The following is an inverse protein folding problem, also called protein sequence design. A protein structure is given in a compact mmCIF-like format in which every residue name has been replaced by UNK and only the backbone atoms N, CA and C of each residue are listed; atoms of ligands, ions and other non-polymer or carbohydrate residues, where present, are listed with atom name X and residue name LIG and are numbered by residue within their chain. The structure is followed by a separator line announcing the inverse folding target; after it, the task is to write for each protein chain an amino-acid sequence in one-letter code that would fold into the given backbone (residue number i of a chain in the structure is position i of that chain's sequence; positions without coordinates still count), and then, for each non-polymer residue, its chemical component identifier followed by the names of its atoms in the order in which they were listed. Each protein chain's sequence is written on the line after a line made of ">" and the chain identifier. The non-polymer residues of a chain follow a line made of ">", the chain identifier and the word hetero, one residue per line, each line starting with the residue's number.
data_IF_260406921256
#
_entry.id   IF_260406921256
#
_cell.length_a   1.000
_cell.length_b   1.000
_cell.length_c   1.000
_cell.angle_alpha   90.00
_cell.angle_beta   90.00
_cell.angle_gamma   90.00
#
_symmetry.space_group_name_H-M   'P 1'
#
loop_
_entity.id
_entity.type
_entity.pdbx_description
1 polymer ?
#
# COMPACT_ATOMS: atom_id res chain seq x y z
N UNK A 1 -45.64 -21.65 -7.46
CA UNK A 1 -45.56 -20.64 -7.26
C UNK A 1 -45.33 -20.17 -9.06
N UNK A 2 -45.68 -18.68 -9.61
CA UNK A 2 -46.04 -18.07 -11.27
C UNK A 2 -44.50 -17.92 -11.30
N UNK A 3 -43.96 -18.41 -12.01
CA UNK A 3 -42.09 -17.53 -12.37
C UNK A 3 -42.98 -16.63 -13.28
N UNK A 4 -43.01 -15.23 -12.60
CA UNK A 4 -43.13 -13.94 -13.61
C UNK A 4 -42.11 -14.41 -14.95
N UNK A 5 -42.76 -14.19 -16.31
CA UNK A 5 -42.47 -13.87 -17.59
C UNK A 5 -41.85 -12.85 -17.78
N UNK A 6 -42.29 -11.83 -16.62
CA UNK A 6 -41.90 -10.17 -17.25
C UNK A 6 -40.40 -10.04 -16.89
N UNK A 7 -39.57 -9.43 -18.23
CA UNK A 7 -38.74 -8.82 -18.25
C UNK A 7 -38.70 -6.95 -17.71
N UNK A 8 -37.31 -6.54 -17.22
CA UNK A 8 -36.84 -6.89 -16.60
C UNK A 8 -36.28 -8.11 -15.04
N UNK A 9 -35.72 -8.38 -15.57
CA UNK A 9 -35.57 -9.62 -13.87
C UNK A 9 -34.42 -8.31 -13.47
N UNK A 10 -34.48 -9.15 -11.98
CA UNK A 10 -33.70 -8.22 -10.81
C UNK A 10 -32.95 -9.17 -10.00
N UNK A 11 -31.70 -9.69 -9.84
CA UNK A 11 -31.51 -10.21 -8.49
C UNK A 11 -29.67 -9.37 -7.86
N UNK A 12 -30.13 -9.57 -6.66
CA UNK A 12 -28.89 -9.23 -5.70
C UNK A 12 -28.29 -10.68 -5.21
N UNK A 13 -27.23 -11.14 -5.56
CA UNK A 13 -26.58 -12.10 -4.42
C UNK A 13 -25.21 -12.14 -4.14
N UNK A 14 -24.64 -12.30 -3.26
CA UNK A 14 -23.89 -12.19 -2.08
C UNK A 14 -23.34 -13.90 -2.00
N UNK A 15 -21.94 -14.18 -2.41
CA UNK A 15 -21.25 -15.46 -2.19
C UNK A 15 -19.66 -14.70 -2.33
N UNK A 16 -19.32 -15.26 -0.95
CA UNK A 16 -17.84 -15.20 -0.45
C UNK A 16 -17.72 -13.13 -0.17
N UNK A 17 -16.52 -12.91 -0.60
CA UNK A 17 -16.38 -11.33 -0.85
C UNK A 17 -16.89 -10.63 -2.02
N UNK A 18 -17.88 -11.15 -2.78
CA UNK A 18 -18.33 -10.58 -3.72
C UNK A 18 -20.22 -10.63 -3.91
N UNK A 19 -20.68 -9.53 -4.16
CA UNK A 19 -21.51 -9.07 -4.21
C UNK A 19 -22.14 -8.72 -5.83
N UNK A 20 -22.83 -9.82 -6.41
CA UNK A 20 -23.59 -8.98 -8.02
C UNK A 20 -25.30 -8.99 -8.11
N UNK A 21 -25.06 -7.83 -8.60
CA UNK A 21 -26.39 -7.33 -8.75
C UNK A 21 -26.45 -7.41 -10.14
N UNK A 22 -27.51 -7.85 -10.50
CA UNK A 22 -27.96 -8.39 -11.80
C UNK A 22 -29.19 -7.64 -12.82
N UNK A 23 -29.18 -7.25 -13.90
CA UNK A 23 -30.57 -7.22 -14.53
C UNK A 23 -30.15 -8.12 -15.57
N UNK A 24 -31.55 -9.02 -15.91
CA UNK A 24 -31.38 -9.52 -17.12
C UNK A 24 -32.59 -9.17 -17.76
N UNK A 25 -32.32 -8.58 -19.25
CA UNK A 25 -33.28 -8.24 -20.12
C UNK A 25 -33.26 -9.27 -21.10
N UNK A 26 -34.62 -9.10 -21.98
CA UNK A 26 -34.22 -10.81 -23.40
C UNK A 26 -33.20 -10.70 -23.79
N UNK A 27 -32.20 -9.71 -24.21
CA UNK A 27 -31.54 -10.05 -25.69
C UNK A 27 -30.18 -9.36 -24.51
N UNK A 28 -30.00 -9.16 -22.83
CA UNK A 28 -28.49 -8.96 -22.99
C UNK A 28 -28.78 -8.97 -20.95
N UNK A 29 -27.63 -9.65 -20.60
CA UNK A 29 -27.36 -9.45 -19.07
C UNK A 29 -26.28 -8.62 -18.40
N UNK A 30 -26.98 -7.98 -17.93
CA UNK A 30 -25.46 -7.29 -17.14
C UNK A 30 -25.64 -7.19 -15.53
N UNK A 31 -24.24 -6.76 -15.13
CA UNK A 31 -24.35 -7.34 -13.31
C UNK A 31 -23.01 -6.28 -13.40
N UNK A 32 -23.32 -5.55 -11.95
CA UNK A 32 -22.55 -4.94 -11.39
C UNK A 32 -21.80 -5.92 -10.06
N UNK A 33 -20.48 -6.01 -10.25
CA UNK A 33 -20.14 -6.69 -9.06
C UNK A 33 -19.58 -5.94 -8.24
N UNK A 34 -19.31 -6.29 -6.68
CA UNK A 34 -18.71 -5.55 -6.16
C UNK A 34 -18.09 -6.94 -5.26
N UNK A 35 -16.32 -6.34 -4.95
CA UNK A 35 -15.73 -6.79 -4.32
C UNK A 35 -15.30 -6.29 -2.77
N UNK A 36 -15.93 -6.97 -1.54
CA UNK A 36 -15.95 -6.40 -0.55
C UNK A 36 -15.10 -6.24 0.37
N UNK A 37 -13.88 -6.85 0.30
CA UNK A 37 -12.72 -7.07 0.97
C UNK A 37 -11.85 -5.93 0.02
N UNK A 38 -11.94 -5.20 -1.07
CA UNK A 38 -11.34 -3.88 -1.41
C UNK A 38 -12.45 -3.04 -1.48
N UNK A 39 -13.46 -2.85 -0.92
CA UNK A 39 -14.67 -1.82 -0.53
C UNK A 39 -14.23 -1.39 0.65
N UNK A 40 -13.82 0.14 0.55
CA UNK A 40 -13.47 0.89 2.28
C UNK A 40 -14.90 1.72 2.53
N UNK A 41 -16.25 1.39 2.27
CA UNK A 41 -17.23 1.99 2.38
C UNK A 41 -17.09 3.65 2.14
N UNK A 42 -15.97 4.17 1.16
CA UNK A 42 -15.95 5.73 1.23
C UNK A 42 -16.74 6.26 0.97
N UNK A 43 -17.86 5.64 -0.18
CA UNK A 43 -19.38 6.29 -0.32
C UNK A 43 -19.00 7.47 -1.68
N UNK A 44 -17.95 7.36 -2.16
CA UNK A 44 -17.90 8.00 -3.60
C UNK A 44 -18.58 7.41 -4.79
N UNK A 45 -18.73 6.04 -5.16
CA UNK A 45 -19.86 5.58 -5.69
C UNK A 45 -21.32 5.93 -5.44
N UNK A 46 -21.77 6.28 -4.11
CA UNK A 46 -23.24 6.24 -4.15
C UNK A 46 -23.16 8.26 -4.42
N UNK A 47 -21.84 9.07 -4.39
CA UNK A 47 -22.73 10.07 -4.37
C UNK A 47 -22.02 10.15 -5.99
N UNK A 48 -21.40 9.79 -6.43
CA UNK A 48 -21.51 9.91 -8.32
C UNK A 48 -22.34 9.46 -8.95
N UNK A 49 -23.32 8.46 -8.32
CA UNK A 49 -24.41 7.55 -9.00
C UNK A 49 -25.56 8.51 -9.99
N UNK A 50 -25.44 8.45 -11.48
CA UNK A 50 -26.15 9.31 -11.53
C UNK A 50 -28.20 9.06 -11.26
N UNK A 51 -28.16 8.14 -11.02
CA UNK A 51 -30.06 7.26 -11.02
C UNK A 51 -30.01 7.45 -9.16
N UNK A 52 -28.98 7.25 -8.33
CA UNK A 52 -29.03 7.40 -6.95
C UNK A 52 -29.50 5.65 -6.25
N UNK A 53 -29.08 4.82 -7.06
CA UNK A 53 -28.84 3.55 -7.14
C UNK A 53 -28.30 2.82 -5.77
N UNK A 54 -27.27 3.72 -5.50
CA UNK A 54 -26.22 2.85 -4.57
C UNK A 54 -26.74 3.86 -3.16
N UNK A 55 -26.84 3.00 -1.94
CA UNK A 55 -26.65 3.55 -0.87
C UNK A 55 -25.75 2.45 0.26
N UNK A 56 -25.09 3.43 1.30
CA UNK A 56 -24.11 3.34 2.06
C UNK A 56 -24.39 2.40 3.14
N UNK A 57 -24.05 1.45 3.43
CA UNK A 57 -24.54 0.51 5.14
C UNK A 57 -23.82 1.03 6.26
N UNK A 58 -23.76 0.57 6.96
CA UNK A 58 -23.18 0.24 8.27
C UNK A 58 -21.77 0.18 7.93
N UNK A 59 -20.64 0.92 7.06
CA UNK A 59 -19.35 1.21 6.94
C UNK A 59 -18.10 0.93 8.29
N UNK A 60 -18.66 0.80 9.35
CA UNK A 60 -17.77 1.24 10.53
C UNK A 60 -18.01 -0.34 11.01
N UNK A 61 -19.05 -0.89 11.02
CA UNK A 61 -19.41 -2.24 11.56
C UNK A 61 -18.81 -3.28 10.28
N UNK A 62 -19.14 -2.97 9.39
CA UNK A 62 -18.51 -4.13 8.05
C UNK A 62 -17.18 -3.72 7.84
N UNK A 63 -16.54 -2.59 7.34
CA UNK A 63 -15.15 -2.45 7.73
C UNK A 63 -14.38 -3.50 8.02
N UNK A 64 -15.13 -3.53 10.08
CA UNK A 64 -14.15 -3.94 11.35
C UNK A 64 -14.65 -5.80 10.89
N UNK A 65 -15.15 -5.98 10.35
CA UNK A 65 -15.99 -7.17 10.36
C UNK A 65 -16.92 -7.88 11.73
N UNK A 66 -17.27 -6.87 12.36
CA UNK A 66 -18.64 -6.92 13.32
C UNK A 66 -19.84 -7.21 12.45
N UNK A 67 -19.92 -7.38 11.50
CA UNK A 67 -20.94 -7.50 10.64
C UNK A 67 -20.74 -8.42 9.49
N UNK A 68 -21.08 -9.73 10.04
CA UNK A 68 -20.46 -10.97 8.28
C UNK A 68 -22.11 -10.67 7.81
N UNK A 69 -21.61 -10.76 6.18
CA UNK A 69 -22.58 -11.39 5.06
C UNK A 69 -23.62 -10.10 5.00
N UNK A 70 -22.90 -8.45 5.29
CA UNK A 70 -23.17 -7.18 5.04
C UNK A 70 -22.10 -6.42 4.11
N UNK A 71 -22.52 -5.84 3.22
CA UNK A 71 -21.31 -5.06 2.56
C UNK A 71 -21.86 -3.49 2.41
N UNK A 72 -20.46 -3.07 2.66
CA UNK A 72 -20.70 -1.29 2.95
C UNK A 72 -21.31 -0.36 2.10
N UNK A 73 -21.84 -0.89 1.25
CA UNK A 73 -22.88 -0.33 0.21
C UNK A 73 -23.85 -1.38 -0.45
N UNK A 74 -25.07 -1.08 -0.43
CA UNK A 74 -26.15 -1.76 -1.37
C UNK A 74 -26.40 -1.32 -2.53
N UNK A 75 -27.03 -1.76 -3.49
CA UNK A 75 -27.55 -0.86 -4.78
C UNK A 75 -28.64 -1.87 -5.12
N UNK A 76 -29.41 -0.96 -5.59
CA UNK A 76 -30.61 -0.93 -6.15
C UNK A 76 -31.08 -1.55 -7.68
N UNK A 77 -30.97 -2.81 -8.09
CA UNK A 77 -30.71 -3.27 -9.56
C UNK A 77 -31.77 -2.92 -10.26
N UNK A 78 -33.03 -2.05 -9.83
CA UNK A 78 -33.78 -1.45 -10.12
C UNK A 78 -33.69 -0.10 -10.64
N UNK A 79 -32.88 0.74 -10.26
CA UNK A 79 -32.32 1.76 -10.13
C UNK A 79 -31.15 2.10 -11.23
N UNK A 80 -30.55 0.93 -11.02
CA UNK A 80 -29.12 0.68 -11.27
C UNK A 80 -29.03 0.78 -13.14
N UNK A 81 -28.34 1.92 -13.62
CA UNK A 81 -28.10 1.66 -15.16
C UNK A 81 -27.09 1.04 -15.76
N UNK A 82 -26.56 0.19 -14.93
CA UNK A 82 -24.87 -0.22 -15.07
C UNK A 82 -23.50 0.23 -16.14
N UNK A 83 -24.06 2.11 -15.76
CA UNK A 83 -23.45 2.50 -17.11
C UNK A 83 -21.45 2.50 -16.50
N UNK A 84 -21.02 2.37 -15.17
CA UNK A 84 -19.29 2.46 -14.73
C UNK A 84 -19.45 3.25 -14.67
N UNK A 85 -19.91 4.60 -14.33
CA UNK A 85 -19.61 5.47 -13.44
C UNK A 85 -18.93 5.45 -11.90
N UNK A 86 -19.14 4.55 -11.71
CA UNK A 86 -18.60 4.06 -9.78
C UNK A 86 -17.64 3.51 -10.09
N UNK A 87 -17.58 2.42 -11.01
CA UNK A 87 -16.26 1.76 -11.10
C UNK A 87 -15.18 2.61 -11.74
N UNK A 88 -15.06 3.12 -12.60
CA UNK A 88 -14.10 4.54 -12.83
C UNK A 88 -13.63 5.66 -11.89
N UNK A 89 -15.15 5.96 -10.85
CA UNK A 89 -14.65 6.66 -9.96
C UNK A 89 -14.23 5.97 -8.79
N UNK A 90 -14.10 4.51 -8.15
CA UNK A 90 -13.47 4.19 -7.27
C UNK A 90 -12.36 3.81 -7.47
N UNK A 91 -11.46 5.03 -6.34
CA UNK A 91 -10.17 4.53 -5.78
C UNK A 91 -9.72 3.23 -5.80
N UNK A 92 -10.41 2.24 -5.15
CA UNK A 92 -10.14 1.28 -4.82
C UNK A 92 -10.15 -0.12 -5.88
N UNK A 93 -10.60 0.30 -7.12
CA UNK A 93 -10.83 -1.10 -7.65
C UNK A 93 -11.86 -1.92 -7.35
N UNK A 94 -13.24 -1.42 -6.81
CA UNK A 94 -14.11 -2.54 -5.64
C UNK A 94 -15.26 -3.12 -6.79
N UNK A 95 -15.24 -2.06 -7.97
CA UNK A 95 -17.04 -2.31 -8.53
C UNK A 95 -16.27 -2.59 -9.80
N UNK A 96 -17.10 -3.45 -10.53
CA UNK A 96 -16.75 -4.11 -12.23
C UNK A 96 -18.56 -4.00 -12.81
N UNK A 97 -18.38 -3.26 -14.11
CA UNK A 97 -19.51 -3.99 -14.65
C UNK A 97 -19.14 -4.87 -15.93
N UNK A 98 -20.47 -5.86 -15.55
CA UNK A 98 -20.07 -7.00 -16.50
C UNK A 98 -21.18 -7.14 -17.59
N UNK A 99 -20.90 -7.02 -19.34
CA UNK A 99 -22.09 -6.99 -19.83
C UNK A 99 -22.12 -9.01 -20.39
N UNK A 100 -22.79 -9.43 -20.60
CA UNK A 100 -23.25 -11.08 -21.17
C UNK A 100 -21.97 -11.34 -20.75
N UNK A 101 -21.09 -11.40 -19.42
CA UNK A 101 -20.66 -12.20 -18.79
C UNK A 101 -18.75 -11.56 -18.83
N UNK A 102 -18.55 -10.48 -19.56
CA UNK A 102 -17.45 -9.83 -19.89
C UNK A 102 -16.93 -8.45 -19.00
N UNK A 103 -16.20 -8.16 -18.90
CA UNK A 103 -15.95 -6.50 -18.64
C UNK A 103 -16.64 -5.75 -19.46
N UNK A 104 -17.43 -4.72 -19.51
CA UNK A 104 -17.51 -3.66 -20.20
C UNK A 104 -17.79 -2.31 -19.52
N UNK A 105 -17.75 -1.26 -20.11
CA UNK A 105 -17.24 0.00 -19.25
C UNK A 105 -17.92 1.08 -20.73
N UNK A 106 -19.25 0.78 -20.72
CA UNK A 106 -20.07 1.53 -21.63
C UNK A 106 -19.76 2.79 -21.51
N UNK A 107 -19.66 3.77 -20.78
CA UNK A 107 -19.58 5.52 -20.74
C UNK A 107 -18.21 5.82 -21.15
N UNK A 108 -16.85 5.01 -20.78
CA UNK A 108 -15.81 4.79 -21.60
C UNK A 108 -15.75 4.66 -23.01
N UNK A 109 -16.40 3.34 -23.28
CA UNK A 109 -16.18 2.94 -24.72
C UNK A 109 -17.00 4.17 -25.61
N UNK A 110 -17.99 4.89 -25.15
CA UNK A 110 -18.04 6.18 -25.65
C UNK A 110 -17.76 7.73 -25.30
N UNK A 111 -16.48 7.38 -25.04
CA UNK A 111 -15.60 8.94 -24.45
C UNK A 111 -16.78 10.06 -23.65
N UNK A 112 -17.76 9.48 -22.89
CA UNK A 112 -18.62 9.89 -22.04
C UNK A 112 -18.35 10.26 -20.90
N UNK A 113 -16.88 10.01 -20.00
CA UNK A 113 -17.02 10.15 -18.52
C UNK A 113 -14.94 10.52 -18.56
N UNK A 114 -14.55 11.11 -17.87
CA UNK A 114 -13.45 11.28 -17.73
C UNK A 114 -12.38 9.60 -16.50
N UNK A 115 -11.07 9.87 -16.82
CA UNK A 115 -10.28 9.20 -15.92
C UNK A 115 -9.49 9.61 -14.83
N UNK A 116 -9.21 9.51 -13.50
CA UNK A 116 -8.28 9.92 -12.85
C UNK A 116 -6.77 10.14 -13.80
N UNK A 117 -6.50 11.51 -13.39
CA UNK A 117 -5.00 11.84 -13.82
C UNK A 117 -4.00 12.09 -12.56
N UNK A 118 -4.14 10.93 -12.17
CA UNK A 118 -2.53 10.80 -10.83
C UNK A 118 -1.47 10.25 -11.47
N UNK A 119 -0.11 10.48 -10.73
CA UNK A 119 1.08 9.85 -10.86
C UNK A 119 1.51 8.88 -9.57
N UNK A 120 1.89 7.93 -10.35
CA UNK A 120 2.55 7.02 -9.26
C UNK A 120 4.05 6.12 -9.52
N UNK A 121 5.08 7.38 -9.60
CA UNK A 121 6.34 6.95 -10.71
C UNK A 121 7.10 6.93 -9.49
N UNK A 122 8.72 5.57 -9.78
CA UNK A 122 9.82 5.83 -8.95
C UNK A 122 11.07 6.30 -10.14
N UNK A 123 11.58 6.86 -9.89
CA UNK A 123 13.21 7.43 -10.14
C UNK A 123 14.10 6.39 -10.46
N UNK A 124 14.38 5.19 -11.32
CA UNK A 124 15.16 4.40 -11.34
C UNK A 124 16.79 4.59 -11.27
N UNK A 125 17.05 5.91 -11.60
CA UNK A 125 18.11 6.64 -11.68
C UNK A 125 18.34 7.02 -9.88
N UNK A 126 17.51 7.28 -9.11
CA UNK A 126 18.15 7.95 -7.96
C UNK A 126 17.29 6.65 -7.16
N UNK A 127 16.60 5.62 -7.43
CA UNK A 127 16.03 4.36 -6.45
C UNK A 127 17.62 3.57 -6.36
N UNK A 128 17.50 3.51 -4.93
CA UNK A 128 18.53 2.32 -4.65
C UNK A 128 18.45 0.81 -4.88
N UNK A 129 16.81 0.93 -4.77
CA UNK A 129 15.97 -0.76 -4.19
C UNK A 129 15.71 -1.34 -3.08
N UNK A 130 15.94 0.05 -1.94
CA UNK A 130 16.15 -0.56 -0.60
C UNK A 130 14.48 -0.82 -0.24
N UNK A 131 13.87 -1.35 1.01
CA UNK A 131 12.63 -1.82 1.52
C UNK A 131 11.79 -1.16 1.85
N UNK A 132 12.18 0.13 2.21
CA UNK A 132 11.19 1.13 2.79
C UNK A 132 9.32 1.26 2.49
N UNK A 133 9.81 1.53 0.85
CA UNK A 133 8.88 1.86 0.56
C UNK A 133 7.95 0.39 0.38
N UNK A 134 7.73 -0.15 0.04
CA UNK A 134 7.54 -1.80 0.58
C UNK A 134 6.83 -1.95 1.39
N UNK A 135 7.65 -1.65 2.34
CA UNK A 135 7.52 -2.01 3.82
C UNK A 135 6.39 -0.93 4.47
N UNK A 136 6.35 0.12 4.23
CA UNK A 136 5.49 1.30 4.51
C UNK A 136 4.40 1.50 3.27
N UNK A 137 3.82 0.75 2.36
CA UNK A 137 2.70 0.85 1.77
C UNK A 137 1.78 0.18 1.99
N UNK A 138 0.52 0.55 2.68
CA UNK A 138 -0.86 0.19 3.11
C UNK A 138 -1.66 -0.99 2.39
N UNK A 139 -1.07 -0.80 1.20
CA UNK A 139 -2.09 -1.68 0.08
C UNK A 139 -1.27 -2.53 -0.31
N UNK A 140 0.37 -2.94 -0.25
CA UNK A 140 1.07 -3.88 -0.86
C UNK A 140 1.42 -3.39 -2.58
N UNK A 141 1.30 -2.21 -3.11
CA UNK A 141 0.88 -1.84 -4.46
C UNK A 141 2.84 -1.66 -5.12
N UNK A 142 3.70 -2.29 -3.81
CA UNK A 142 5.00 -1.97 -4.66
C UNK A 142 5.48 -3.39 -5.03
N UNK A 143 5.65 -3.51 -5.93
CA UNK A 143 6.29 -4.58 -6.77
C UNK A 143 8.17 -4.51 -6.30
N UNK A 144 8.78 -5.16 -5.88
CA UNK A 144 9.98 -5.31 -5.76
C UNK A 144 10.61 -6.53 -6.59
N UNK A 145 11.08 -6.40 -7.47
CA UNK A 145 11.94 -7.61 -8.39
C UNK A 145 13.76 -6.98 -8.01
N UNK A 146 13.68 -7.59 -6.97
CA UNK A 146 14.75 -7.87 -6.44
C UNK A 146 15.34 -9.04 -5.96
N UNK A 147 16.53 -9.59 -6.01
CA UNK A 147 17.01 -11.28 -6.03
C UNK A 147 16.61 -11.39 -3.91
N UNK A 148 15.96 -12.83 -3.76
CA UNK A 148 15.92 -12.93 -2.45
C UNK A 148 17.41 -13.65 -1.86
N UNK A 149 17.78 -13.30 -1.06
CA UNK A 149 19.57 -13.50 -0.56
C UNK A 149 19.20 -14.79 0.17
N UNK A 150 20.39 -15.32 0.21
CA UNK A 150 20.47 -16.47 0.80
C UNK A 150 20.49 -16.63 3.04
N UNK A 151 19.72 -16.98 3.68
CA UNK A 151 18.97 -17.17 4.75
C UNK A 151 17.38 -16.73 5.05
N UNK A 152 16.83 -16.16 3.54
CA UNK A 152 15.35 -15.97 3.30
C UNK A 152 14.92 -17.46 3.21
N UNK A 153 15.46 -17.73 2.46
CA UNK A 153 15.05 -19.15 1.48
C UNK A 153 16.13 -19.67 1.20
N UNK A 154 15.44 -21.18 0.73
CA UNK A 154 16.95 -22.30 1.17
C UNK A 154 18.23 -22.23 -0.38
N UNK A 155 17.36 -21.73 -1.67
CA UNK A 155 18.35 -21.69 -2.96
C UNK A 155 18.35 -20.16 -3.18
N UNK A 156 18.43 -18.95 -1.60
CA UNK A 156 18.42 -18.12 -1.86
C UNK A 156 20.31 -17.62 -2.66
N UNK A 157 20.31 -16.35 -3.26
CA UNK A 157 21.53 -15.37 -3.74
C UNK A 157 22.34 -15.44 -2.82
N UNK A 158 23.19 -15.68 -3.08
CA UNK A 158 24.79 -15.23 -2.08
C UNK A 158 24.57 -14.20 -2.17
N UNK A 159 24.87 -13.33 -0.66
CA UNK A 159 24.96 -12.29 -0.21
C UNK A 159 26.04 -11.01 -0.97
N UNK A 160 27.17 -11.85 -0.84
CA UNK A 160 28.36 -11.62 -1.71
C UNK A 160 28.05 -11.25 -3.41
N UNK A 161 27.06 -11.29 -3.85
CA UNK A 161 26.81 -11.07 -5.57
C UNK A 161 25.97 -10.08 -4.94
N UNK A 162 25.49 -9.67 -4.24
CA UNK A 162 24.24 -8.23 -3.70
C UNK A 162 25.11 -7.22 -4.23
N UNK A 163 26.19 -6.82 -4.60
CA UNK A 163 26.82 -5.67 -4.91
C UNK A 163 27.78 -6.14 -6.13
N UNK A 164 28.43 -5.24 -7.20
CA UNK A 164 29.84 -5.47 -7.43
C UNK A 164 30.83 -4.82 -7.16
N UNK A 165 31.71 -5.98 -6.52
CA UNK A 165 32.88 -5.24 -5.35
C UNK A 165 34.14 -6.39 -5.69
N UNK A 166 35.18 -5.50 -6.02
CA UNK A 166 36.90 -6.07 -6.06
C UNK A 166 37.04 -6.64 -4.83
N UNK A 167 37.11 -7.70 -4.02
CA UNK A 167 37.70 -7.68 -3.14
C UNK A 167 39.33 -8.62 -3.42
N UNK A 168 40.17 -7.66 -2.58
CA UNK A 168 41.60 -8.28 -2.60
C UNK A 168 41.63 -8.72 -1.41
N UNK A 169 42.32 -10.13 -1.03
CA UNK A 169 43.00 -10.59 0.29
C UNK A 169 44.83 -10.98 0.06
N UNK A 170 45.55 -10.02 0.61
CA UNK A 170 46.98 -10.01 0.47
C UNK A 170 47.86 -10.81 1.83
N UNK A 171 48.12 -11.72 1.84
CA UNK A 171 49.11 -12.33 2.84
C UNK A 171 50.42 -12.45 2.88
N UNK A 172 51.04 -11.50 3.72
CA UNK A 172 52.24 -11.27 3.66
C UNK A 172 53.12 -12.58 4.43
N UNK A 173 54.19 -13.17 3.27
CA UNK A 173 54.80 -14.81 3.49
C UNK A 173 56.11 -14.43 4.53
N UNK A 174 56.46 -13.11 4.86
CA UNK A 174 57.29 -13.09 5.56
C UNK A 174 56.84 -12.94 7.34
N UNK A 175 55.65 -12.75 7.25
CA UNK A 175 55.11 -12.71 8.66
C UNK A 175 54.33 -13.95 9.29
N UNK A 176 53.42 -14.60 7.88
CA UNK A 176 53.08 -15.99 8.33
C UNK A 176 53.19 -17.07 8.47
N UNK A 177 53.23 -17.59 9.81
CA UNK A 177 53.36 -18.55 10.88
C UNK A 177 52.69 -19.74 9.98
N UNK A 178 51.96 -19.57 9.31
CA UNK A 178 51.07 -20.76 8.93
C UNK A 178 50.19 -21.49 9.81
N UNK A 179 50.14 -20.93 10.84
CA UNK A 179 49.30 -21.24 12.48
C UNK A 179 47.75 -21.79 11.91
N UNK A 180 47.20 -21.56 10.77
CA UNK A 180 45.53 -21.89 10.26
C UNK A 180 44.77 -21.63 11.18
N UNK A 181 44.79 -20.38 12.11
CA UNK A 181 43.77 -19.62 12.86
C UNK A 181 42.78 -19.28 11.53
N UNK A 182 42.94 -18.30 10.80
CA UNK A 182 42.34 -17.97 9.90
C UNK A 182 41.29 -19.09 9.06
N UNK A 183 42.18 -20.24 8.05
CA UNK A 183 41.31 -21.13 7.81
C UNK A 183 40.16 -21.92 8.76
N UNK A 184 40.43 -22.28 10.25
CA UNK A 184 38.95 -22.44 11.12
C UNK A 184 38.80 -21.52 11.58
N UNK A 185 38.59 -20.03 11.16
CA UNK A 185 37.39 -19.29 10.84
C UNK A 185 36.63 -18.39 9.93
N UNK A 186 37.60 -18.47 8.30
CA UNK A 186 36.91 -18.79 7.39
C UNK A 186 36.81 -19.60 6.25
N UNK A 187 35.26 -19.89 5.46
CA UNK A 187 35.24 -20.97 4.55
C UNK A 187 36.88 -20.74 3.29
N UNK A 188 36.27 -19.17 3.32
CA UNK A 188 36.99 -18.66 1.89
C UNK A 188 38.96 -18.63 1.91
N UNK A 189 39.15 -19.32 3.04
CA UNK A 189 40.77 -19.92 2.99
C UNK A 189 41.13 -21.11 3.26
N UNK A 190 41.99 -21.69 2.98
CA UNK A 190 42.95 -23.40 3.29
C UNK A 190 44.12 -22.69 3.54
N UNK A 191 44.74 -23.64 4.23
CA UNK A 191 45.97 -23.71 4.17
C UNK A 191 46.68 -24.93 3.55
N UNK A 192 47.73 -24.82 3.16
CA UNK A 192 48.46 -25.81 2.30
C UNK A 192 49.92 -26.05 2.85
N UNK A 193 49.97 -26.55 4.24
CA UNK A 193 51.44 -26.58 4.53
C UNK A 193 52.46 -27.85 3.82
N UNK A 194 53.28 -27.27 4.10
CA UNK A 194 54.28 -28.69 3.82
C UNK A 194 54.54 -29.93 4.78
N UNK A 195 54.22 -30.90 4.17
CA UNK A 195 54.36 -31.94 4.75
C UNK A 195 55.54 -32.16 5.91
N UNK A 196 55.18 -32.23 7.26
CA UNK A 196 56.10 -32.36 8.03
C UNK A 196 56.98 -33.69 7.72
N UNK A 197 57.95 -33.85 7.71
CA UNK A 197 59.59 -34.61 7.96
C UNK A 197 60.47 -34.75 8.64
N UNK A 198 61.09 -35.54 8.61
CA UNK A 198 62.34 -35.73 9.15
C UNK A 198 63.18 -34.34 8.13
N UNK A 199 63.36 -34.29 7.01
CA UNK A 199 63.74 -33.22 6.02
C UNK A 199 63.48 -31.59 6.29
N UNK A 200 61.99 -31.80 6.55
CA UNK A 200 61.28 -30.41 6.44
C UNK A 200 60.41 -30.23 8.12
N UNK A 201 61.71 -29.83 9.27
CA UNK A 201 61.30 -29.97 10.44
C UNK A 201 61.40 -27.82 10.42
N UNK A 202 59.70 -27.82 10.62
CA UNK A 202 59.43 -26.54 10.82
C UNK A 202 58.22 -25.96 10.23
N UNK A 203 57.10 -25.00 10.18
CA UNK A 203 55.82 -24.53 9.75
C UNK A 203 56.47 -23.50 8.37
N UNK A 204 56.61 -24.66 6.76
CA UNK A 204 55.76 -24.05 6.09
C UNK A 204 54.93 -24.35 4.90
N UNK A 205 54.24 -23.31 4.57
CA UNK A 205 53.49 -23.51 3.73
C UNK A 205 52.58 -22.26 2.63
N UNK A 206 51.63 -22.32 2.26
CA UNK A 206 51.09 -21.02 1.77
C UNK A 206 49.34 -21.41 2.09
N UNK A 207 49.23 -20.20 2.46
CA UNK A 207 47.48 -19.63 2.73
C UNK A 207 46.88 -19.21 1.77
N UNK A 208 46.19 -20.94 0.76
CA UNK A 208 44.94 -20.36 -0.54
C UNK A 208 43.55 -19.46 0.06
N UNK A 209 43.31 -19.18 -1.03
CA UNK A 209 42.12 -18.17 -0.63
C UNK A 209 41.06 -17.75 -2.23
N UNK A 210 40.45 -18.59 -1.52
CA UNK A 210 38.76 -18.63 -2.66
C UNK A 210 37.94 -17.39 -2.43
N UNK A 211 38.33 -16.67 -3.82
CA UNK A 211 37.81 -15.32 -3.65
C UNK A 211 36.01 -15.49 -3.65
N UNK A 212 35.27 -16.40 -4.20
CA UNK A 212 34.18 -17.01 -4.87
C UNK A 212 33.31 -17.04 -3.12
N UNK A 213 33.61 -17.16 -2.24
CA UNK A 213 33.57 -17.58 -0.73
C UNK A 213 33.80 -16.54 -0.22
N UNK A 214 34.58 -15.05 -0.40
CA UNK A 214 34.81 -14.03 0.82
C UNK A 214 34.24 -13.07 0.49
N UNK A 215 33.82 -12.75 1.88
CA UNK A 215 32.87 -11.50 1.96
C UNK A 215 33.35 -10.46 2.33
N UNK A 216 34.92 -10.48 2.58
CA UNK A 216 35.81 -9.52 2.90
C UNK A 216 35.24 -8.67 4.03
N UNK A 217 34.78 -9.71 5.45
CA UNK A 217 34.54 -9.49 6.39
C UNK A 217 35.43 -9.29 7.78
N UNK A 218 36.61 -9.32 7.28
CA UNK A 218 37.97 -9.04 8.17
C UNK A 218 38.18 -9.61 9.56
N UNK A 219 37.77 -10.82 9.79
CA UNK A 219 37.60 -11.67 11.13
C UNK A 219 39.05 -12.31 10.82
N UNK A 220 39.38 -12.88 9.09
CA UNK A 220 40.72 -12.93 9.33
C UNK A 220 41.94 -12.61 9.70
N UNK A 221 41.80 -11.00 9.03
CA UNK A 221 42.93 -10.12 9.59
C UNK A 221 43.46 -9.57 10.78
N UNK A 222 41.94 -9.58 11.32
CA UNK A 222 41.83 -9.41 13.16
C UNK A 222 42.22 -10.47 13.88
N UNK A 223 42.45 -11.34 13.16
CA UNK A 223 42.57 -13.09 14.06
C UNK A 223 44.12 -13.31 13.99
N UNK A 224 44.39 -13.02 12.70
CA UNK A 224 46.18 -13.14 12.30
C UNK A 224 47.09 -12.99 13.73
N UNK A 225 47.65 -13.36 14.44
CA UNK A 225 48.44 -13.35 15.74
C UNK A 225 49.88 -12.14 14.97
N UNK A 226 50.03 -12.62 13.80
CA UNK A 226 51.36 -11.74 12.77
C UNK A 226 50.68 -10.95 12.44
N UNK A 227 49.90 -10.20 12.06
CA UNK A 227 48.88 -9.33 11.29
C UNK A 227 49.45 -9.76 9.70
N UNK A 228 49.75 -10.55 9.42
CA UNK A 228 50.09 -11.23 7.90
C UNK A 228 48.72 -11.08 6.75
N UNK A 229 47.63 -10.64 7.41
CA UNK A 229 46.76 -10.55 6.63
C UNK A 229 46.10 -9.03 6.40
N UNK A 230 46.00 -8.77 5.27
CA UNK A 230 44.95 -7.83 4.60
C UNK A 230 44.00 -7.81 3.56
N UNK A 231 42.90 -7.67 3.59
CA UNK A 231 41.58 -7.80 3.21
C UNK A 231 40.85 -6.22 2.97
N UNK A 232 40.56 -5.85 1.88
CA UNK A 232 40.40 -4.78 1.38
C UNK A 232 38.97 -5.11 0.45
N UNK A 233 37.89 -4.52 0.26
CA UNK A 233 36.76 -4.09 -0.47
C UNK A 233 36.94 -3.27 -0.84
N UNK A 234 36.83 -3.01 -2.66
CA UNK A 234 35.94 -1.98 -3.12
C UNK A 234 34.67 -2.07 -3.78
N UNK A 235 33.66 -1.65 -3.80
CA UNK A 235 32.40 -1.51 -4.17
C UNK A 235 32.21 -0.73 -5.39
N UNK A 236 32.14 -1.34 -6.66
CA UNK A 236 31.59 -0.26 -7.70
C UNK A 236 30.47 0.75 -7.87
N UNK A 237 30.88 1.35 -8.36
CA UNK A 237 30.08 3.28 -7.57
C UNK A 237 28.35 3.08 -7.93
N UNK A 238 27.97 1.72 -8.75
CA UNK A 238 26.26 1.83 -8.38
C UNK A 238 25.90 0.93 -7.44
N UNK A 239 25.80 2.08 -5.82
CA UNK A 239 25.61 1.23 -4.71
C UNK A 239 24.06 0.52 -4.76
N UNK A 240 23.25 0.20 -5.86
CA UNK A 240 21.82 -0.73 -5.74
C UNK A 240 21.92 -1.75 -6.19
N UNK A 241 20.97 -2.10 -5.10
CA UNK A 241 20.55 -4.02 -5.68
C UNK A 241 20.76 -4.25 -6.66
N UNK A 242 20.58 -6.13 -7.16
CA UNK A 242 19.82 -5.90 -8.76
C UNK A 242 18.57 -5.81 -9.07
N UNK A 243 17.65 -6.11 -9.88
CA UNK A 243 16.37 -5.73 -10.14
C UNK A 243 15.73 -4.26 -10.37
N UNK A 244 14.42 -4.12 -9.81
CA UNK A 244 13.94 -2.73 -9.93
C UNK A 244 12.52 -2.59 -9.31
N UNK A 245 12.40 -1.44 -8.95
CA UNK A 245 11.13 -1.55 -8.14
C UNK A 245 9.76 -1.07 -8.96
N UNK A 246 8.82 -1.18 -9.18
CA UNK A 246 7.69 -0.91 -9.73
C UNK A 246 6.67 -0.43 -8.57
N UNK A 247 5.26 0.20 -8.74
CA UNK A 247 4.03 0.46 -8.13
C UNK A 247 3.27 0.01 -9.39
N UNK A 248 2.60 -0.79 -8.90
CA UNK A 248 1.75 -1.24 -9.47
C UNK A 248 -0.03 0.08 -9.80
N UNK A 249 -0.05 0.37 -10.54
CA UNK A 249 -1.23 1.50 -10.72
C UNK A 249 -2.70 0.82 -10.54
N UNK A 250 -2.89 -0.69 -10.85
CA UNK A 250 -4.26 -1.24 -10.58
C UNK A 250 -4.57 -1.30 -8.96
N UNK A 251 -3.70 -1.44 -8.20
CA UNK A 251 -3.85 -1.42 -6.35
C UNK A 251 -3.34 -0.10 -5.72
N UNK A 252 -3.14 0.94 -6.92
CA UNK A 252 -2.23 2.34 -6.13
C UNK A 252 -3.42 3.36 -6.05
N UNK A 253 -3.70 2.98 -3.98
CA UNK A 253 -4.27 4.65 -3.61
C UNK A 253 -3.96 5.74 -3.72
N UNK A 254 -2.54 6.37 -4.35
CA UNK A 254 -2.01 7.47 -3.91
C UNK A 254 -2.05 8.19 -2.97
N UNK A 255 -1.20 7.24 -1.65
CA UNK A 255 -1.41 7.44 -0.27
C UNK A 255 -0.13 8.37 0.24
N UNK A 256 0.65 8.52 -0.68
CA UNK A 256 2.30 9.15 -0.58
C UNK A 256 3.08 8.63 0.38
N UNK A 257 2.80 7.38 0.99
CA UNK A 257 3.48 6.55 1.91
C UNK A 257 4.82 6.52 1.73
N UNK A 258 5.34 6.03 0.15
CA UNK A 258 6.50 5.76 -0.78
C UNK A 258 7.31 7.05 -0.71
N UNK A 259 6.33 7.86 -0.91
CA UNK A 259 7.11 9.17 -1.69
C UNK A 259 7.66 9.94 -0.11
N UNK A 260 7.25 9.64 1.62
CA UNK A 260 7.34 10.54 2.45
C UNK A 260 8.35 9.67 3.06
N UNK A 261 8.63 8.54 2.86
CA UNK A 261 9.62 7.65 3.39
C UNK A 261 10.71 7.19 2.66
N UNK A 262 10.69 7.48 1.39
CA UNK A 262 12.24 7.44 0.71
C UNK A 262 13.40 7.91 1.07
N UNK A 263 14.48 7.33 1.48
CA UNK A 263 15.54 8.47 1.44
C UNK A 263 15.98 9.19 0.89
N UNK A 264 16.19 8.37 -1.05
CA UNK A 264 16.09 8.90 -2.25
C UNK A 264 15.20 10.04 -2.54
N UNK A 265 14.44 10.57 -2.16
CA UNK A 265 13.32 11.13 -2.73
C UNK A 265 13.16 10.84 -4.68
N UNK A 266 13.23 9.65 -4.77
CA UNK A 266 12.73 8.62 -5.77
C UNK A 266 11.70 8.74 -6.45
N UNK A 267 10.07 8.88 -5.57
CA UNK A 267 9.10 8.62 -5.80
C UNK A 267 8.51 9.30 -6.12
N UNK A 268 7.27 10.15 -6.84
CA UNK A 268 6.56 11.21 -6.95
C UNK A 268 5.24 10.39 -7.49
N UNK A 269 4.06 11.18 -6.21
CA UNK A 269 2.41 10.89 -6.19
C UNK A 269 1.98 11.79 -6.04
N UNK A 270 1.01 12.26 -7.67
CA UNK A 270 0.38 13.15 -7.58
C UNK A 270 -1.36 12.61 -7.27
N UNK A 271 -1.97 12.83 -6.28
CA UNK A 271 -3.56 12.10 -5.30
C UNK A 271 -4.13 12.33 -6.73
N UNK A 272 -5.14 11.75 -6.18
CA UNK A 272 -6.54 11.63 -7.20
C UNK A 272 -7.54 13.13 -7.11
N UNK A 273 -7.57 13.46 -5.30
CA UNK A 273 -8.55 15.12 -4.95
C UNK A 273 -7.25 15.95 -4.28
N UNK A 274 -7.64 17.13 -4.97
CA UNK A 274 -7.24 17.84 -3.49
C UNK A 274 -8.39 18.53 -2.46
N UNK A 275 -8.01 18.89 -1.61
CA UNK A 275 -8.68 19.20 -0.28
C UNK A 275 -8.52 19.11 0.99
N UNK A 276 -9.25 18.96 1.52
CA UNK A 276 -8.68 19.31 3.55
C UNK A 276 -9.83 18.02 4.04
N UNK A 277 -8.84 18.26 5.66
CA UNK A 277 -9.82 17.47 6.30
C UNK A 277 -9.81 17.50 7.49
N UNK A 278 -10.35 17.78 8.29
CA UNK A 278 -10.59 18.41 9.87
C UNK A 278 -11.20 17.69 11.03
N UNK A 279 -10.43 16.79 12.13
CA UNK A 279 -10.87 16.23 12.77
C UNK A 279 -10.85 17.36 14.44
N UNK A 280 -12.10 17.25 14.89
CA UNK A 280 -12.73 17.80 15.77
C UNK A 280 -12.21 16.94 17.04
N UNK A 281 -11.21 17.07 17.60
CA UNK A 281 -11.13 16.18 18.37
C UNK A 281 -11.62 16.30 19.83
N UNK A 282 -12.18 17.39 20.40
CA UNK A 282 -12.98 18.03 21.18
C UNK A 282 -14.66 17.34 21.10
N UNK A 283 -14.96 16.93 20.01
CA UNK A 283 -15.98 15.81 19.87
C UNK A 283 -16.13 14.88 19.70
N UNK A 284 -14.56 13.94 19.61
CA UNK A 284 -14.44 12.47 19.43
C UNK A 284 -14.49 12.01 20.90
N UNK A 285 -15.15 11.30 21.03
CA UNK A 285 -15.41 10.15 22.52
C UNK A 285 -14.12 9.98 23.11
N UNK A 286 -13.26 9.42 22.38
CA UNK A 286 -12.20 8.60 22.42
C UNK A 286 -12.35 7.00 21.97
N UNK A 287 -11.45 6.34 22.10
CA UNK A 287 -11.62 4.86 22.56
C UNK A 287 -12.24 3.83 21.58
N UNK A 288 -12.66 4.31 20.53
CA UNK A 288 -13.33 3.20 19.43
C UNK A 288 -12.48 3.03 18.47
N UNK A 289 -11.40 3.85 18.50
CA UNK A 289 -10.56 3.45 16.97
C UNK A 289 -11.17 3.22 15.91
N UNK A 290 -12.01 3.49 15.31
CA UNK A 290 -13.07 3.09 14.21
C UNK A 290 -12.75 3.86 12.62
N UNK A 291 -12.33 4.91 12.66
CA UNK A 291 -11.59 5.52 11.53
C UNK A 291 -10.07 5.33 11.45
N UNK A 292 -9.33 4.42 12.32
CA UNK A 292 -8.32 3.83 12.42
C UNK A 292 -8.21 3.42 11.86
N UNK A 293 -9.09 2.33 12.21
CA UNK A 293 -8.80 0.56 11.59
C UNK A 293 -9.60 0.79 10.09
N UNK A 294 -10.35 1.60 10.05
CA UNK A 294 -10.92 1.54 8.29
C UNK A 294 -10.22 2.18 7.45
N UNK A 295 -9.37 2.90 7.97
CA UNK A 295 -8.51 3.99 7.26
C UNK A 295 -7.56 3.47 6.29
N UNK A 296 -7.57 3.36 4.97
CA UNK A 296 -6.93 2.58 3.70
C UNK A 296 -5.89 3.12 3.80
N UNK A 297 -5.41 4.39 3.91
CA UNK A 297 -4.06 4.93 3.96
C UNK A 297 -2.86 4.76 5.07
N UNK A 298 -3.43 4.10 6.18
CA UNK A 298 -3.35 4.12 7.72
C UNK A 298 -2.62 5.92 8.35
N UNK A 299 -3.55 6.85 7.74
CA UNK A 299 -3.57 8.11 7.69
C UNK A 299 -3.50 9.01 9.28
N UNK A 300 -4.45 8.10 9.63
CA UNK A 300 -5.17 8.42 10.94
C UNK A 300 -4.78 7.90 12.20
N UNK A 301 -4.41 8.48 13.24
CA UNK A 301 -3.78 7.98 14.31
C UNK A 301 -4.11 8.15 15.48
N UNK A 302 -3.80 7.58 16.47
CA UNK A 302 -4.21 8.05 17.96
C UNK A 302 -2.82 8.39 18.61
N UNK A 303 -3.05 10.00 18.98
CA UNK A 303 -1.48 10.81 19.55
C UNK A 303 -1.29 10.01 20.95
N UNK A 304 -0.01 9.74 21.18
CA UNK A 304 0.34 9.33 22.46
C UNK A 304 0.60 10.33 23.75
N UNK A 305 -0.44 10.27 24.84
CA UNK A 305 -0.31 11.23 25.98
C UNK A 305 1.06 11.67 26.04
N UNK A 306 1.14 13.09 26.23
CA UNK A 306 2.13 13.94 26.83
C UNK A 306 2.04 13.54 28.29
N UNK A 307 3.06 12.97 28.83
CA UNK A 307 3.52 13.00 30.32
C UNK A 307 2.64 14.30 31.15
N UNK A 308 2.05 14.10 32.50
CA UNK A 308 1.34 14.97 32.72
C UNK A 308 2.62 16.37 33.69
N UNK A 309 3.66 16.13 33.46
CA UNK A 309 4.83 17.59 34.02
C UNK A 309 4.73 18.36 32.64
N UNK A 310 4.99 18.04 31.57
CA UNK A 310 4.82 18.61 30.24
C UNK A 310 3.76 19.69 29.45
N UNK A 311 2.42 18.80 30.57
CA UNK A 311 1.36 19.51 29.93
C UNK A 311 1.30 20.87 30.38
N UNK A 312 0.48 21.40 29.47
CA UNK A 312 0.09 22.90 29.47
C UNK A 312 -1.41 23.01 30.34
N UNK A 313 -1.02 23.80 31.10
CA UNK A 313 -2.27 24.25 32.23
C UNK A 313 -3.49 24.50 31.02
N UNK A 314 -4.59 23.73 31.48
CA UNK A 314 -5.68 23.86 30.05
C UNK A 314 -5.86 23.14 29.14
N UNK A 315 -4.32 22.59 28.22
CA UNK A 315 -4.03 22.09 27.35
C UNK A 315 -5.24 20.68 27.15
N UNK A 316 -6.08 20.61 26.30
CA UNK A 316 -7.09 19.27 25.90
C UNK A 316 -5.51 18.76 24.91
N UNK A 317 -5.21 17.47 25.25
CA UNK A 317 -4.67 16.72 23.68
C UNK A 317 -5.42 16.46 22.85
N UNK A 318 -5.13 16.26 21.61
CA UNK A 318 -5.88 15.61 20.40
C UNK A 318 -5.86 14.28 20.94
N UNK A 319 -7.21 13.49 21.44
CA UNK A 319 -7.23 12.53 21.48
C UNK A 319 -7.29 11.22 19.97
N UNK A 320 -7.56 12.19 18.80
CA UNK A 320 -7.49 11.89 17.44
C UNK A 320 -6.64 12.83 16.60
N UNK A 321 -5.81 12.23 15.53
CA UNK A 321 -5.27 13.00 14.59
C UNK A 321 -4.87 12.37 13.17
N UNK A 322 -4.86 13.19 12.06
CA UNK A 322 -4.70 12.93 10.87
C UNK A 322 -3.24 13.23 10.18
N UNK A 323 -2.65 12.63 9.17
CA UNK A 323 -1.54 12.92 8.37
C UNK A 323 -2.07 13.12 7.07
N UNK A 324 -2.17 14.51 7.03
CA UNK A 324 -2.86 15.50 5.87
C UNK A 324 -2.01 14.78 4.60
N UNK A 325 -0.49 15.27 4.39
CA UNK A 325 0.32 13.99 3.65
C UNK A 325 -0.09 12.73 3.20
N UNK A 326 -0.48 11.80 3.94
CA UNK A 326 -0.98 10.68 3.71
C UNK A 326 -2.81 10.26 3.28
N UNK A 327 -3.40 11.31 3.77
CA UNK A 327 -4.81 10.97 3.11
C UNK A 327 -4.90 11.38 1.79
N UNK A 328 -5.72 10.39 1.51
CA UNK A 328 -6.45 10.65 0.03
C UNK A 328 -8.01 11.33 -0.30
N UNK A 329 -8.39 11.50 1.08
CA UNK A 329 -9.98 12.58 1.17
C UNK A 329 -10.56 11.32 0.32
N UNK A 330 -10.70 10.33 0.84
CA UNK A 330 -11.56 8.80 0.14
C UNK A 330 -13.15 9.15 0.76
N UNK A 331 -13.07 9.66 1.97
CA UNK A 331 -14.28 10.03 2.95
C UNK A 331 -14.79 8.44 3.88
N UNK A 332 -13.88 7.57 3.77
CA UNK A 332 -14.36 6.05 4.48
C UNK A 332 -14.45 6.64 6.15
N UNK A 333 -13.55 7.28 6.55
CA UNK A 333 -14.01 7.65 8.01
C UNK A 333 -14.99 8.68 8.22
N UNK A 334 -15.44 9.51 7.44
CA UNK A 334 -16.32 10.46 7.93
C UNK A 334 -17.52 9.54 7.81
N UNK A 335 -17.72 8.65 6.96
CA UNK A 335 -18.72 7.38 7.34
C UNK A 335 -19.25 6.24 8.24
N UNK A 336 -17.82 6.13 8.62
CA UNK A 336 -17.72 5.28 9.73
C UNK A 336 -17.41 5.73 11.10
N UNK A 337 -17.32 7.13 11.28
CA UNK A 337 -17.48 7.49 12.81
C UNK A 337 -18.61 7.90 13.02
N UNK A 338 -19.05 7.36 14.19
CA UNK A 338 -20.75 7.28 14.54
C UNK A 338 -21.51 8.66 15.25
N UNK A 339 -19.77 9.51 15.82
CA UNK A 339 -19.93 11.04 16.42
C UNK A 339 -20.39 12.04 15.31
N UNK A 340 -21.37 13.05 15.55
CA UNK A 340 -21.13 14.16 14.99
C UNK A 340 -19.94 15.41 15.02
N UNK A 341 -20.14 15.60 13.42
CA UNK A 341 -19.30 16.67 13.18
C UNK A 341 -17.93 16.64 13.86
N UNK A 342 -17.35 15.35 14.25
CA UNK A 342 -15.77 15.13 14.59
C UNK A 342 -14.97 14.70 13.32
N UNK A 343 -15.48 14.43 12.23
CA UNK A 343 -14.57 14.26 11.00
C UNK A 343 -15.06 15.19 9.74
N UNK A 344 -14.50 16.07 9.36
CA UNK A 344 -15.10 17.20 8.24
C UNK A 344 -14.08 17.10 6.78
N UNK A 345 -14.57 16.65 6.05
CA UNK A 345 -14.15 16.27 4.66
C UNK A 345 -14.31 17.51 3.70
N UNK A 346 -13.46 18.42 2.92
CA UNK A 346 -13.88 19.21 1.75
C UNK A 346 -12.59 18.95 0.93
N UNK A 347 -13.24 18.71 -0.51
CA UNK A 347 -12.43 18.57 -2.17
C UNK A 347 -12.41 19.81 -2.76
N UNK A 348 -11.45 20.10 -2.62
CA UNK A 348 -11.09 21.39 -3.84
C UNK A 348 -11.06 21.34 -5.18
N UNK A 349 -11.25 19.76 -5.88
CA UNK A 349 -10.36 19.33 -7.05
C UNK A 349 -10.17 17.95 -7.28
N UNK A 350 -10.71 17.77 -8.27
CA UNK A 350 -10.63 15.95 -8.92
C UNK A 350 -9.57 16.32 -10.00
N UNK A 351 -8.57 15.33 -10.10
CA UNK A 351 -7.76 15.51 -11.27
C UNK A 351 -7.74 14.24 -12.17
N UNK A 352 -8.20 14.87 -13.29
CA UNK A 352 -9.08 13.73 -14.08
C UNK A 352 -8.04 14.49 -15.46
N UNK A 353 -8.32 13.19 -16.49
CA UNK A 353 -7.84 13.09 -17.37
C UNK A 353 -9.03 12.90 -18.65
N UNK A 354 -9.15 13.28 -19.75
CA UNK A 354 -10.45 13.15 -20.79
C UNK A 354 -11.08 14.49 -20.78
N UNK A 355 -12.78 13.49 -21.17
CA UNK A 355 -13.70 14.56 -21.54
C UNK A 355 -14.51 15.36 -20.38
N UNK A 356 -14.80 16.07 -20.32
CA UNK A 356 -15.36 17.22 -19.33
C UNK A 356 -17.14 17.29 -19.32
N UNK A 357 -17.80 16.21 -19.53
CA UNK A 357 -18.72 16.27 -20.00
C UNK A 357 -19.63 16.79 -18.86
N UNK A 358 -20.92 17.39 -19.17
CA UNK A 358 -22.19 17.89 -17.84
C UNK A 358 -22.29 16.56 -17.45
N UNK A 359 -22.31 15.34 -17.22
CA UNK A 359 -22.22 14.41 -16.34
C UNK A 359 -21.28 14.47 -15.31
N UNK A 360 -19.88 14.75 -15.74
CA UNK A 360 -18.98 14.57 -14.85
C UNK A 360 -18.78 15.71 -14.06
N UNK A 361 -18.90 17.30 -14.57
CA UNK A 361 -19.36 18.30 -14.20
C UNK A 361 -19.92 18.38 -13.29
N UNK A 362 -21.29 17.66 -12.95
CA UNK A 362 -22.57 17.54 -11.67
C UNK A 362 -22.13 16.87 -10.81
N UNK A 363 -21.04 15.76 -11.25
CA UNK A 363 -20.66 14.91 -10.41
C UNK A 363 -19.69 15.76 -9.24
N UNK A 364 -18.80 16.19 -9.96
CA UNK A 364 -17.59 16.76 -9.94
C UNK A 364 -17.87 17.97 -8.82
N UNK A 365 -19.04 18.52 -9.06
CA UNK A 365 -19.97 19.41 -8.21
C UNK A 365 -20.32 18.64 -7.29
N UNK A 366 -20.86 17.61 -6.63
CA UNK A 366 -21.47 16.77 -6.07
C UNK A 366 -20.53 16.28 -5.00
N UNK A 367 -19.45 16.35 -5.49
CA UNK A 367 -18.16 15.36 -4.71
C UNK A 367 -17.34 16.53 -4.08
N UNK A 368 -17.76 17.45 -4.47
CA UNK A 368 -16.17 18.71 -3.65
C UNK A 368 -17.45 19.85 -2.43
N UNK A 369 -18.83 19.21 -2.62
CA UNK A 369 -19.59 19.56 -1.44
C UNK A 369 -18.85 18.81 -0.03
N UNK A 370 -18.74 20.06 0.93
CA UNK A 370 -17.84 19.05 2.12
C UNK A 370 -18.89 18.20 2.94
N UNK A 371 -18.45 17.29 3.84
CA UNK A 371 -19.46 16.29 4.83
C UNK A 371 -18.94 16.41 6.02
N UNK A 372 -19.50 16.24 6.72
CA UNK A 372 -19.05 15.93 8.06
C UNK A 372 -19.46 14.48 8.61
N UNK A 373 -18.72 14.15 9.56
CA UNK A 373 -19.49 12.61 10.24
C UNK A 373 -20.91 12.72 10.84
N UNK A 374 -21.19 11.36 10.78
CA UNK A 374 -22.91 11.77 10.98
C UNK A 374 -23.48 12.55 11.15
N UNK A 375 -25.31 12.67 11.34
CA UNK A 375 -26.11 13.19 10.39
C UNK A 375 -27.08 13.29 12.14
N UNK A 376 -27.48 14.18 12.46
CA UNK A 376 -28.97 14.35 13.75
C UNK A 376 -29.89 13.09 13.10
N UNK A 377 -29.86 12.68 14.56
CA UNK A 377 -30.78 11.60 15.77
C UNK A 377 -31.54 12.51 15.92
N UNK A 378 -32.80 13.24 15.49
CA UNK A 378 -34.41 13.61 16.12
C UNK A 378 -34.87 12.70 16.50
N UNK A 379 -34.96 11.34 16.27
CA UNK A 379 -35.69 9.90 17.36
C UNK A 379 -34.99 8.73 17.36
N UNK A 380 -35.04 8.32 18.49
CA UNK A 380 -34.12 6.82 18.29
C UNK A 380 -34.86 5.96 17.54
N UNK A 381 -33.98 5.14 16.92
CA UNK A 381 -34.41 4.23 15.45
C UNK A 381 -34.51 4.96 14.59
N UNK A 382 -34.40 6.28 14.33
CA UNK A 382 -34.84 6.70 12.84
C UNK A 382 -33.26 7.59 11.98
N UNK A 383 -32.56 7.00 11.47
CA UNK A 383 -31.05 7.50 11.71
C UNK A 383 -31.76 8.50 9.38
N UNK A 384 -31.65 9.56 9.54
CA UNK A 384 -31.32 10.57 8.66
C UNK A 384 -30.15 10.29 8.32
N UNK A 385 -29.72 10.74 7.19
CA UNK A 385 -28.24 11.55 6.48
C UNK A 385 -28.82 12.43 6.51
N UNK A 386 -27.66 13.38 6.62
CA UNK A 386 -27.96 15.10 6.18
C UNK A 386 -27.93 14.85 4.60
N UNK A 387 -29.00 15.13 4.50
CA UNK A 387 -29.62 15.62 2.65
C UNK A 387 -28.41 17.24 3.02
N UNK A 388 -27.74 16.29 1.57
CA UNK A 388 -26.67 17.82 1.04
C UNK A 388 -27.78 18.67 0.60
N UNK A 389 -27.95 19.88 1.56
CA UNK A 389 -28.84 21.12 1.11
C UNK A 389 -27.37 21.53 -0.06
#
# INVERSE_FOLDING_TARGET
>A
MAMSTMYPKYSTKMENDTVTMEQRLLSKVSNLVLNTTKCTGCGICSEVCPKDAIVLGLVGAVCRGAVEDEAAISVDPAKCSYCGVCTIMCPFDALEVRVDGEPSLPIKEQEGFPEYDFTAEIDENKCVRCTTCSEACPNDSIVRNTPIYEGEVADGVKRQAALDAVTTLVVDKEKCSVCGICASLCPALMIKRVPFTAEHVGSAGEVVWDNSLCNACQVCALACPDDAITVERVVTPESKLPGNVVIDQDTCITCSWCEKVCPEEAVTIKKFFDGDIIFNADKCPGGCSTCVDICPCNAIYLPTPVPALQMKRNSIEPNIAVNKDLCILCGACVNACPSEDVITIKRTGIHVKGPETDLYKTIAAKLCIPRSSKVREDKFGQVELKSLE
#
